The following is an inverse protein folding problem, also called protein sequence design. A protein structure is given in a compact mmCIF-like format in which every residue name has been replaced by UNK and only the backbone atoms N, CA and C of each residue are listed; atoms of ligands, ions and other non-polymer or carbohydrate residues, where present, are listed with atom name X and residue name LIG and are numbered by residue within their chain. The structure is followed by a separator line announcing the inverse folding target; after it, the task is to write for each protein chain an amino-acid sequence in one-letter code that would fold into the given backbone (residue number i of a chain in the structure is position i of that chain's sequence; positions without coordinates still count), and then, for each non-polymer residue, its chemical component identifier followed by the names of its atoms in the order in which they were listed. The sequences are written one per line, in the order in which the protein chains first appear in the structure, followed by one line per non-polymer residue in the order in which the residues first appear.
data_IF_408579794800
#
_entry.id   IF_408579794800
#
_cell.length_a   1.000
_cell.length_b   1.000
_cell.length_c   1.000
_cell.angle_alpha   90.00
_cell.angle_beta   90.00
_cell.angle_gamma   90.00
#
_symmetry.space_group_name_H-M   'P 1'
#
loop_
_entity.id
_entity.type
_entity.pdbx_description
1 polymer ?
#
# COMPACT_ATOMS: atom_id res chain seq x y z
N UNK A 1 -6.18 -1.62 -2.87
CA UNK A 1 -6.70 -3.14 -2.68
C UNK A 1 -6.23 -4.11 -1.85
N UNK A 2 -7.87 -5.05 -1.24
CA UNK A 2 -7.27 -6.57 -0.29
C UNK A 2 -6.85 -7.65 -0.93
N UNK A 3 -6.40 -8.05 -0.56
CA UNK A 3 -6.47 -9.52 -0.99
C UNK A 3 -6.13 -10.71 0.08
N UNK A 4 -6.78 -11.67 -0.37
CA UNK A 4 -6.68 -12.68 0.58
C UNK A 4 -5.73 -13.55 0.30
N UNK A 5 -4.24 -13.96 0.73
CA UNK A 5 -3.27 -14.83 0.28
C UNK A 5 -3.30 -15.64 1.67
N UNK A 6 -2.84 -16.94 1.39
CA UNK A 6 -2.26 -17.87 2.16
C UNK A 6 -1.26 -17.42 3.04
N UNK A 7 -1.16 -17.15 4.59
CA UNK A 7 0.16 -16.63 5.40
C UNK A 7 1.10 -18.10 5.04
N UNK A 8 0.90 -18.86 4.93
CA UNK A 8 1.88 -19.78 5.18
C UNK A 8 2.02 -20.39 6.86
N UNK A 9 3.29 -21.33 7.54
CA UNK A 9 3.64 -21.32 8.08
C UNK A 9 4.25 -20.47 8.65
N UNK A 10 4.76 -19.44 8.17
CA UNK A 10 5.53 -18.28 8.91
C UNK A 10 5.56 -16.90 8.51
N UNK A 11 4.46 -16.00 9.12
CA UNK A 11 3.78 -14.44 8.34
C UNK A 11 4.89 -14.25 7.67
N UNK A 12 6.63 -13.93 8.37
CA UNK A 12 7.47 -13.28 8.15
C UNK A 12 7.86 -13.70 6.06
N UNK A 13 8.06 -15.08 5.97
CA UNK A 13 8.13 -15.54 5.01
C UNK A 13 6.91 -15.32 3.89
N UNK A 14 5.49 -15.68 4.25
CA UNK A 14 4.68 -15.26 3.90
C UNK A 14 4.73 -13.66 3.13
N UNK A 15 4.87 -13.21 3.82
CA UNK A 15 5.10 -11.33 3.57
C UNK A 15 6.75 -11.33 2.36
N UNK A 16 7.73 -11.79 2.23
CA UNK A 16 8.48 -11.44 1.55
C UNK A 16 8.14 -12.25 0.67
N UNK A 17 7.02 -13.27 0.67
CA UNK A 17 6.86 -14.26 -0.79
C UNK A 17 5.99 -13.04 -1.45
N UNK A 18 5.06 -12.45 -0.56
CA UNK A 18 4.13 -11.65 -1.77
C UNK A 18 4.74 -10.24 -1.99
N UNK A 19 5.64 -9.51 -1.36
CA UNK A 19 7.00 -8.95 -1.96
C UNK A 19 7.43 -8.97 -3.13
N UNK A 20 7.71 -10.08 -3.48
CA UNK A 20 8.76 -10.72 -4.46
C UNK A 20 7.96 -10.72 -5.48
N UNK A 21 6.62 -11.38 -5.52
CA UNK A 21 5.57 -11.46 -6.19
C UNK A 21 4.82 -9.78 -6.75
N UNK A 22 5.09 -9.24 -5.64
CA UNK A 22 4.50 -7.70 -6.15
C UNK A 22 5.65 -7.10 -7.01
N UNK A 23 6.52 -7.23 -6.90
CA UNK A 23 7.89 -6.62 -7.56
C UNK A 23 8.39 -7.28 -8.87
N UNK A 24 7.61 -8.80 -8.77
CA UNK A 24 7.85 -9.45 -9.97
C UNK A 24 6.37 -8.52 -11.05
N UNK A 25 5.46 -8.65 -10.70
CA UNK A 25 4.31 -7.91 -11.38
C UNK A 25 5.26 -5.90 -11.67
N UNK A 26 5.65 -5.17 -10.64
CA UNK A 26 6.11 -3.75 -11.36
C UNK A 26 7.00 -4.09 -12.58
N UNK A 27 8.08 -5.43 -12.35
CA UNK A 27 9.01 -5.25 -13.36
C UNK A 27 8.07 -5.81 -14.52
N UNK A 28 7.35 -6.83 -14.85
CA UNK A 28 6.22 -7.00 -16.08
C UNK A 28 5.28 -5.99 -16.62
N UNK A 29 4.73 -4.85 -16.07
CA UNK A 29 4.26 -3.99 -16.27
C UNK A 29 5.34 -2.76 -16.66
N UNK A 30 6.47 -3.02 -16.70
CA UNK A 30 7.65 -2.43 -17.57
C UNK A 30 8.40 -0.92 -16.23
N UNK A 31 8.43 -1.47 -15.07
CA UNK A 31 9.22 -1.01 -14.62
C UNK A 31 11.02 -0.97 -15.27
N UNK A 32 11.63 -0.08 -15.01
CA UNK A 32 12.80 -0.01 -15.13
C UNK A 32 13.55 1.17 -13.71
N UNK A 33 14.96 0.86 -13.75
CA UNK A 33 15.29 1.26 -12.51
C UNK A 33 15.75 3.02 -13.26
N UNK A 34 15.27 3.78 -12.83
CA UNK A 34 15.54 5.24 -12.88
C UNK A 34 15.23 6.10 -12.05
N UNK A 35 15.49 7.30 -12.38
CA UNK A 35 15.66 8.46 -11.13
C UNK A 35 14.18 8.30 -9.87
N UNK A 36 14.71 8.71 -8.70
CA UNK A 36 14.14 8.55 -7.88
C UNK A 36 12.51 8.80 -7.87
N UNK A 37 12.42 9.94 -8.50
CA UNK A 37 11.05 10.44 -8.50
C UNK A 37 10.31 10.55 -9.79
N UNK A 38 11.35 10.00 -10.80
CA UNK A 38 10.75 9.41 -12.30
C UNK A 38 9.29 8.94 -12.14
N UNK A 39 8.57 8.83 -13.81
CA UNK A 39 7.42 8.19 -13.83
C UNK A 39 7.27 6.78 -13.65
N UNK A 40 6.82 5.61 -13.01
CA UNK A 40 6.59 4.60 -12.71
C UNK A 40 5.33 4.05 -13.56
N UNK A 41 5.19 3.24 -14.15
CA UNK A 41 3.93 2.72 -14.42
C UNK A 41 2.90 1.81 -13.78
N UNK A 42 3.87 1.35 -12.93
CA UNK A 42 3.27 0.95 -11.73
C UNK A 42 4.36 0.73 -10.23
N UNK A 43 3.08 0.70 -9.28
CA UNK A 43 4.25 1.02 -7.49
C UNK A 43 3.32 -0.06 -6.89
N UNK A 44 3.70 -1.26 -6.18
CA UNK A 44 2.72 -1.59 -5.50
C UNK A 44 3.57 -2.10 -4.17
N UNK A 45 3.32 -1.17 -3.22
CA UNK A 45 3.46 -1.16 -1.47
C UNK A 45 2.16 -2.20 -0.50
N UNK A 46 3.34 -3.26 -0.42
CA UNK A 46 2.54 -4.16 0.78
C UNK A 46 2.52 -2.96 2.05
N UNK A 47 0.99 -2.55 2.22
CA UNK A 47 0.52 -1.60 3.43
C UNK A 47 0.62 -2.42 4.81
N UNK A 48 -0.34 -3.79 5.08
CA UNK A 48 -0.81 -4.31 6.47
C UNK A 48 -0.42 -5.64 5.64
N UNK A 49 -0.11 -6.90 6.60
CA UNK A 49 -0.36 -8.30 6.25
C UNK A 49 -0.77 -9.12 7.57
N UNK A 50 -1.99 -9.39 7.15
CA UNK A 50 -3.17 -9.39 8.53
C UNK A 50 -2.60 -8.54 9.95
N UNK A 51 -2.34 -9.41 10.78
CA UNK A 51 -2.19 -8.27 12.28
C UNK A 51 -0.37 -8.45 12.53
N UNK A 52 0.12 -8.70 11.87
CA UNK A 52 1.42 -8.80 11.75
C UNK A 52 1.87 -7.85 11.53
N UNK A 53 3.02 -7.50 13.05
CA UNK A 53 4.36 -6.46 12.93
C UNK A 53 5.14 -7.40 12.22
N UNK A 54 6.03 -6.86 11.45
CA UNK A 54 6.72 -7.64 10.27
C UNK A 54 8.25 -6.64 9.79
N UNK A 55 9.59 -6.40 10.56
CA UNK A 55 10.50 -6.07 10.28
C UNK A 55 11.36 -7.24 9.67
N UNK A 56 11.95 -7.07 8.05
CA UNK A 56 12.56 -8.35 7.59
C UNK A 56 13.43 -7.96 6.20
N UNK A 57 14.57 -7.97 6.33
CA UNK A 57 15.28 -8.21 5.10
C UNK A 57 14.80 -8.59 3.95
N UNK A 58 15.11 -7.37 3.04
CA UNK A 58 14.49 -7.88 1.82
C UNK A 58 15.52 -8.34 0.86
N UNK A 59 14.79 -9.70 0.22
CA UNK A 59 15.39 -10.39 -0.70
C UNK A 59 16.62 -9.52 -1.71
N UNK A 60 17.42 -10.04 -2.42
CA UNK A 60 17.92 -9.20 -2.94
C UNK A 60 16.97 -9.02 -4.34
N UNK A 61 16.26 -9.66 -4.96
CA UNK A 61 15.50 -9.99 -5.88
C UNK A 61 14.41 -8.78 -5.70
N UNK A 62 14.39 -8.46 -4.38
CA UNK A 62 13.06 -7.33 -4.24
C UNK A 62 13.78 -6.18 -3.54
N UNK A 63 14.68 -5.84 -3.73
CA UNK A 63 15.84 -4.98 -3.60
C UNK A 63 15.98 -3.54 -4.48
N UNK A 64 16.30 -2.50 -4.75
CA UNK A 64 16.58 -1.49 -5.64
C UNK A 64 18.10 -1.19 -5.56
N UNK A 65 18.44 -1.40 -6.87
CA UNK A 65 20.27 -1.29 -6.95
C UNK A 65 20.39 0.15 -7.01
N UNK A 66 19.74 1.06 -6.65
CA UNK A 66 19.91 2.28 -6.28
C UNK A 66 20.91 2.44 -4.70
N UNK A 67 21.97 2.67 -4.89
CA UNK A 67 22.60 3.08 -2.81
C UNK A 67 21.84 4.25 -2.23
N UNK A 68 20.72 5.29 -2.72
CA UNK A 68 20.22 6.18 -2.52
C UNK A 68 19.32 5.62 -1.82
N UNK A 69 18.76 4.53 -1.93
CA UNK A 69 17.69 3.87 -1.50
C UNK A 69 17.66 2.75 -0.50
N UNK A 70 18.99 2.91 0.16
CA UNK A 70 18.94 2.07 1.78
C UNK A 70 18.04 1.78 2.56
N UNK A 71 17.31 2.55 2.71
CA UNK A 71 15.64 2.11 3.27
C UNK A 71 15.27 0.91 2.72
N UNK A 72 15.42 0.89 1.32
CA UNK A 72 14.96 -0.14 0.50
C UNK A 72 14.81 -1.41 1.11
N UNK A 73 16.17 -1.98 1.74
CA UNK A 73 16.78 -3.45 2.39
C UNK A 73 15.55 -4.09 2.97
N UNK A 74 14.59 -3.26 3.89
CA UNK A 74 14.01 -3.58 4.71
C UNK A 74 12.83 -3.30 4.43
N UNK A 75 12.07 -4.78 4.75
CA UNK A 75 10.35 -4.69 4.75
C UNK A 75 10.18 -4.49 6.21
N UNK A 76 9.20 -3.58 5.90
CA UNK A 76 8.49 -2.77 7.16
C UNK A 76 6.60 -3.32 6.95
N UNK A 77 6.28 -3.99 7.43
CA UNK A 77 4.80 -4.03 8.31
C UNK A 77 4.44 -4.04 9.36
N UNK A 78 3.20 -2.98 9.49
CA UNK A 78 2.42 -2.03 8.46
C UNK A 78 3.69 -0.96 8.22
N UNK A 79 3.25 -0.63 6.88
CA UNK A 79 4.01 0.37 5.62
C UNK A 79 4.59 1.63 7.01
N UNK A 80 5.93 1.83 6.68
CA UNK A 80 6.23 2.71 8.10
C UNK A 80 5.36 4.26 7.66
N UNK A 81 5.30 4.79 6.06
CA UNK A 81 4.52 6.10 5.85
C UNK A 81 3.17 5.92 6.01
N UNK A 82 2.71 4.44 5.93
CA UNK A 82 1.20 4.77 5.51
C UNK A 82 0.28 5.58 6.57
N UNK A 83 0.59 5.29 8.10
CA UNK A 83 -0.37 6.09 8.46
C UNK A 83 -0.31 7.56 8.54
N UNK A 84 0.75 8.08 7.92
CA UNK A 84 0.78 10.00 7.79
C UNK A 84 0.62 10.58 6.38
N UNK A 85 0.02 9.41 5.47
CA UNK A 85 -0.48 9.30 4.03
C UNK A 85 -2.02 9.69 3.37
N UNK A 86 -2.47 10.78 3.66
CA UNK A 86 -4.17 11.04 3.61
C UNK A 86 -4.46 9.53 1.95
N UNK A 87 -3.86 10.15 0.77
CA UNK A 87 -4.39 8.93 -0.04
C UNK A 87 -3.88 7.93 -0.41
N UNK A 88 -3.07 7.45 1.14
CA UNK A 88 -3.34 5.88 1.43
C UNK A 88 -4.47 5.72 2.12
N UNK A 89 -4.59 6.36 3.34
CA UNK A 89 -5.54 6.36 4.16
C UNK A 89 -7.21 6.50 3.46
N UNK A 90 -7.32 7.14 3.05
CA UNK A 90 -8.52 7.08 2.45
C UNK A 90 -8.68 5.97 1.87
N UNK A 91 -8.52 5.59 0.79
CA UNK A 91 -8.57 4.04 -0.14
C UNK A 91 -9.14 2.80 0.99
N UNK A 92 -7.57 2.97 1.87
CA UNK A 92 -7.54 1.83 2.63
C UNK A 92 -8.59 1.68 3.55
N UNK A 93 -9.50 3.54 3.88
CA UNK A 93 -10.28 3.52 5.12
C UNK A 93 -11.54 2.70 4.85
N UNK A 94 -11.90 2.83 3.08
CA UNK A 94 -12.92 2.44 2.70
C UNK A 94 -12.78 0.86 2.59
N UNK A 95 -12.14 0.55 2.43
CA UNK A 95 -11.64 -1.18 2.18
C UNK A 95 -11.83 -1.62 3.93
N UNK A 96 -11.15 -1.15 4.91
CA UNK A 96 -11.17 -1.59 6.31
C UNK A 96 -11.19 -0.82 7.32
N UNK A 97 -12.39 -0.01 7.30
CA UNK A 97 -12.28 1.77 8.08
C UNK A 97 -11.99 0.79 9.75
N UNK A 98 -12.39 -0.89 10.02
CA UNK A 98 -12.23 -1.03 11.69
C UNK A 98 -10.94 -1.62 11.99
N UNK A 99 -10.21 -1.77 10.78
CA UNK A 99 -8.82 -2.12 11.14
C UNK A 99 -7.88 -1.37 12.11
N UNK A 100 -7.12 -2.44 13.07
CA UNK A 100 -5.93 -2.10 13.86
C UNK A 100 -4.62 -1.92 13.04
N UNK A 101 -3.98 -1.70 12.71
CA UNK A 101 -2.72 -2.03 12.28
C UNK A 101 -1.48 -2.17 13.64
N UNK A 102 -0.92 -3.19 13.94
CA UNK A 102 -0.03 -3.52 14.96
C UNK A 102 0.84 -1.77 15.06
N UNK A 103 0.86 -1.74 16.35
CA UNK A 103 1.72 -0.05 16.50
C UNK A 103 0.82 1.07 15.83
N UNK A 104 -0.22 0.98 15.40
CA UNK A 104 -0.84 2.17 15.35
C UNK A 104 -1.83 3.05 16.55
N UNK A 105 -2.04 1.75 17.16
CA UNK A 105 -3.44 2.56 18.47
C UNK A 105 -4.47 3.20 18.30
N UNK A 106 -5.05 2.84 17.42
CA UNK A 106 -5.99 3.56 16.06
C UNK A 106 -6.61 2.84 15.09
N UNK A 107 -7.81 3.12 14.49
CA UNK A 107 -8.17 2.44 13.58
C UNK A 107 -7.56 3.11 12.23
N UNK A 108 -7.95 2.77 11.34
CA UNK A 108 -8.02 2.89 9.75
C UNK A 108 -8.73 4.34 9.57
N UNK A 109 -9.49 4.00 10.49
CA UNK A 109 -11.01 5.37 10.02
C UNK A 109 -10.22 7.00 10.98
N UNK A 110 -10.14 6.32 12.69
CA UNK A 110 -9.34 7.42 13.28
C UNK A 110 -7.95 7.83 12.22
N UNK A 111 -7.49 7.11 11.63
CA UNK A 111 -6.03 7.57 11.53
C UNK A 111 -6.60 8.76 10.11
N UNK A 112 -7.65 8.36 9.03
CA UNK A 112 -7.84 9.17 8.32
C UNK A 112 -8.69 10.42 8.63
N UNK A 113 -9.30 10.03 9.71
CA UNK A 113 -9.78 11.23 10.08
C UNK A 113 -9.30 12.38 11.00
N UNK A 114 -8.24 12.19 11.48
CA UNK A 114 -6.99 12.65 11.76
C UNK A 114 -6.27 13.11 10.37
N UNK A 115 -6.10 12.62 9.67
CA UNK A 115 -5.23 13.17 8.58
C UNK A 115 -6.11 14.82 7.98
N UNK A 116 -7.32 13.86 7.46
CA UNK A 116 -8.39 15.07 7.08
C UNK A 116 -8.30 16.29 7.70
N UNK A 117 -8.24 16.37 9.12
CA UNK A 117 -8.13 17.01 9.70
C UNK A 117 -6.90 18.48 9.37
N UNK A 118 -5.85 17.62 8.97
CA UNK A 118 -4.54 18.50 8.65
C UNK A 118 -4.06 18.74 7.40
N UNK A 119 -4.65 17.92 6.59
CA UNK A 119 -4.45 17.56 4.97
C UNK A 119 -5.23 18.62 4.15
N UNK A 120 -5.87 19.13 3.18
CA UNK A 120 -6.70 19.07 2.00
C UNK A 120 -7.38 18.35 1.96
N UNK A 121 -8.61 17.95 1.98
CA UNK A 121 -9.71 17.25 1.70
C UNK A 121 -10.14 16.87 0.53
N UNK A 122 -9.55 18.20 -0.55
CA UNK A 122 -9.69 17.85 -1.36
C UNK A 122 -8.33 17.43 -2.22
N UNK A 123 -7.09 17.09 -1.62
CA UNK A 123 -6.15 16.65 -2.47
C UNK A 123 -6.66 15.20 -2.53
N UNK A 124 -7.11 14.23 -2.48
CA UNK A 124 -8.02 12.98 -2.39
C UNK A 124 -8.82 13.10 -2.59
N UNK A 125 -9.32 12.59 -3.63
CA UNK A 125 -11.05 12.39 -3.75
C UNK A 125 -11.22 11.44 -4.99
N UNK A 126 -12.56 10.41 -4.82
CA UNK A 126 -12.86 9.39 -5.67
C UNK A 126 -13.14 10.13 -6.87
N UNK A 127 -12.79 9.44 -7.79
CA UNK A 127 -13.13 9.62 -9.40
C UNK A 127 -14.09 8.55 -10.24
N UNK A 128 -14.02 7.32 -9.57
CA UNK A 128 -14.61 6.16 -9.70
C UNK A 128 -15.04 5.30 -8.81
N UNK A 129 -16.12 4.36 -9.01
CA UNK A 129 -16.73 3.22 -7.92
C UNK A 129 -16.23 2.03 -9.06
N UNK A 130 -16.04 0.55 -8.07
CA UNK A 130 -16.38 -0.16 -8.92
C UNK A 130 -17.50 -0.70 -8.80
N UNK A 131 -18.29 -1.04 -9.68
CA UNK A 131 -19.30 -1.86 -9.76
C UNK A 131 -19.15 -3.33 -9.94
N UNK A 132 -19.81 -4.08 -8.72
CA UNK A 132 -19.57 -5.74 -9.08
C UNK A 132 -20.14 -6.54 -9.79
N UNK A 133 -21.47 -5.91 -9.90
CA UNK A 133 -22.26 -6.69 -10.98
C UNK A 133 -21.92 -6.42 -12.41
N UNK A 134 -21.48 -5.48 -12.63
CA UNK A 134 -21.00 -4.47 -14.33
C UNK A 134 -19.79 -5.42 -14.27
N UNK A 135 -18.79 -5.69 -12.82
CA UNK A 135 -17.85 -5.98 -13.36
C UNK A 135 -16.74 -4.74 -13.62
N UNK A 136 -17.29 -3.55 -13.82
CA UNK A 136 -16.56 -2.36 -14.44
C UNK A 136 -16.36 -1.23 -13.43
N UNK A 137 -15.64 -0.26 -13.88
CA UNK A 137 -15.37 1.65 -12.64
C UNK A 137 -16.36 2.09 -13.50
N UNK A 138 -17.26 2.59 -12.42
CA UNK A 138 -18.04 3.56 -13.13
C UNK A 138 -17.77 4.97 -12.17
N UNK A 139 -17.52 6.12 -13.19
CA UNK A 139 -17.04 7.13 -13.02
C UNK A 139 -17.71 7.61 -11.73
N UNK A 140 -17.70 8.24 -10.86
CA UNK A 140 -18.15 9.43 -10.20
C UNK A 140 -18.33 10.76 -10.56
N UNK A 141 -19.52 11.01 -10.83
CA UNK A 141 -19.56 12.80 -11.15
C UNK A 141 -19.05 13.78 -10.64
N UNK A 142 -17.97 14.39 -11.18
CA UNK A 142 -17.62 15.88 -10.63
C UNK A 142 -18.32 16.51 -10.33
N UNK A 143 -19.06 16.33 -10.28
CA UNK A 143 -20.17 17.94 -10.23
C UNK A 143 -21.31 17.85 -8.71
N UNK A 144 -20.30 17.10 -7.74
CA UNK A 144 -21.23 17.44 -6.56
C UNK A 144 -20.08 17.83 -5.57
#
# INVERSE_FOLDING_TARGET
MALDVPSGPDPVTGALALLIALKGLERAFGRRDGPRWGPRALDLDLLVFGRHAIRAERPPESRSDDPARAATQWLTVPHASARERLFVLAPLGDLAPGLRPPGWGETVAAARDRRVSIEDPAAVRPVARWDRVAGAWEPEDPAV
#
